data_IF_911430448487
#
_entry.id   IF_911430448487
#
_cell.length_a   1.000
_cell.length_b   1.000
_cell.length_c   1.000
_cell.angle_alpha   90.00
_cell.angle_beta   90.00
_cell.angle_gamma   90.00
#
_symmetry.space_group_name_H-M   'P 1'
#
loop_
_entity.id
_entity.type
_entity.pdbx_description
1 polymer ?
#
# COMPACT_ATOMS: atom_id res chain seq x y z
N UNK A 1 -56.36 -34.20 -23.36
CA UNK A 1 -55.68 -32.47 -23.19
C UNK A 1 -55.71 -32.87 -21.43
N UNK A 2 -54.36 -32.18 -21.38
CA UNK A 2 -53.47 -32.82 -20.44
C UNK A 2 -53.10 -31.33 -19.78
N UNK A 3 -53.97 -30.50 -19.05
CA UNK A 3 -53.23 -29.15 -18.38
C UNK A 3 -51.79 -29.41 -18.05
N UNK A 4 -50.83 -28.98 -17.74
CA UNK A 4 -49.73 -28.89 -17.36
C UNK A 4 -49.31 -27.63 -16.14
N UNK A 5 -49.63 -27.99 -15.22
CA UNK A 5 -49.90 -27.04 -14.12
C UNK A 5 -48.41 -26.32 -13.80
N UNK A 6 -47.88 -25.65 -14.27
CA UNK A 6 -46.30 -25.30 -14.12
C UNK A 6 -46.48 -24.64 -12.44
N UNK A 7 -45.54 -25.48 -11.69
CA UNK A 7 -45.31 -24.84 -10.14
C UNK A 7 -44.33 -23.39 -10.16
N UNK A 8 -45.11 -22.07 -10.23
CA UNK A 8 -44.63 -20.69 -9.66
C UNK A 8 -44.73 -20.50 -8.31
N UNK A 9 -43.55 -21.78 -7.42
CA UNK A 9 -43.47 -21.62 -6.15
C UNK A 9 -41.89 -20.99 -6.16
N UNK A 10 -40.85 -20.56 -6.61
CA UNK A 10 -40.00 -20.01 -6.17
C UNK A 10 -39.69 -18.35 -6.30
N UNK A 11 -40.09 -17.83 -5.32
CA UNK A 11 -39.54 -16.61 -4.80
C UNK A 11 -40.22 -16.86 -3.26
N UNK A 12 -39.91 -17.21 -2.21
CA UNK A 12 -39.49 -16.96 -0.83
C UNK A 12 -38.79 -15.99 -0.63
N UNK A 13 -38.90 -14.83 -0.25
CA UNK A 13 -38.42 -13.85 0.21
C UNK A 13 -37.45 -14.25 0.88
N UNK A 14 -35.39 -14.51 0.72
CA UNK A 14 -34.83 -14.52 1.33
C UNK A 14 -34.98 -14.04 2.72
N UNK A 15 -34.63 -14.34 4.10
CA UNK A 15 -34.73 -13.28 5.12
C UNK A 15 -33.70 -12.46 5.12
N UNK A 16 -33.83 -11.57 5.45
CA UNK A 16 -32.12 -10.48 5.48
C UNK A 16 -31.16 -10.92 5.91
N UNK A 17 -30.33 -11.06 5.17
CA UNK A 17 -29.13 -11.14 5.83
C UNK A 17 -28.66 -10.88 6.75
N UNK A 18 -28.75 -11.09 8.05
CA UNK A 18 -28.26 -10.77 9.28
C UNK A 18 -26.70 -10.86 8.72
N UNK A 19 -26.03 -9.89 9.29
CA UNK A 19 -24.70 -9.78 9.45
C UNK A 19 -24.61 -11.02 10.64
N UNK A 20 -23.70 -11.89 10.31
CA UNK A 20 -23.11 -12.62 11.67
C UNK A 20 -22.52 -11.89 12.95
N UNK A 21 -22.87 -11.16 13.07
CA UNK A 21 -22.41 -10.40 14.35
C UNK A 21 -20.41 -10.95 14.65
N UNK A 22 -19.89 -11.03 13.77
CA UNK A 22 -18.35 -10.81 13.36
C UNK A 22 -17.61 -9.62 14.02
N UNK A 23 -17.03 -8.90 15.16
CA UNK A 23 -16.42 -8.06 15.78
C UNK A 23 -15.49 -7.68 14.25
N UNK A 24 -15.21 -6.43 14.51
CA UNK A 24 -14.14 -5.78 13.08
C UNK A 24 -12.77 -6.25 13.73
N UNK A 25 -12.21 -7.26 12.58
CA UNK A 25 -10.71 -7.79 13.02
C UNK A 25 -9.88 -6.62 13.51
N UNK A 26 -9.67 -5.38 12.74
CA UNK A 26 -9.14 -4.45 12.44
C UNK A 26 -9.28 -3.57 14.42
N UNK A 27 -10.29 -3.93 15.02
CA UNK A 27 -10.84 -2.95 16.36
C UNK A 27 -9.90 -3.75 17.35
N UNK A 28 -9.54 -3.01 18.51
CA UNK A 28 -9.35 -3.26 19.34
C UNK A 28 -10.23 -4.12 20.44
N UNK A 29 -9.78 -5.05 21.06
CA UNK A 29 -10.48 -5.94 21.89
C UNK A 29 -10.95 -5.01 22.75
N UNK A 30 -12.47 -4.70 23.65
CA UNK A 30 -13.65 -3.78 23.87
C UNK A 30 -12.78 -4.41 25.78
N UNK A 31 -12.29 -3.33 26.41
CA UNK A 31 -12.02 -3.09 27.84
C UNK A 31 -10.30 -3.34 27.76
N UNK A 32 -9.66 -3.34 26.63
CA UNK A 32 -8.36 -3.53 27.05
C UNK A 32 -7.74 -2.33 27.35
N UNK A 33 -6.67 -2.10 28.33
CA UNK A 33 -5.86 -1.11 28.71
C UNK A 33 -4.36 -1.34 28.49
N UNK A 34 -4.21 -1.98 27.89
CA UNK A 34 -2.80 -1.81 27.77
C UNK A 34 -2.19 -0.27 26.82
N UNK A 35 -1.12 0.25 27.10
CA UNK A 35 -0.94 1.60 26.36
C UNK A 35 -0.68 1.50 24.76
N UNK A 36 -0.28 0.46 24.27
CA UNK A 36 -0.24 -0.05 22.72
C UNK A 36 -1.86 0.09 22.09
N UNK A 37 -2.76 -0.90 23.24
CA UNK A 37 -4.27 -0.50 22.47
C UNK A 37 -4.69 0.49 22.97
N UNK A 38 -4.46 1.72 23.73
CA UNK A 38 -4.57 3.03 23.71
C UNK A 38 -3.62 3.71 22.83
N UNK A 39 -2.84 3.85 22.39
CA UNK A 39 -2.55 4.08 21.11
C UNK A 39 -3.03 4.51 19.68
N UNK A 40 -3.44 2.74 19.02
CA UNK A 40 -4.24 2.70 18.26
C UNK A 40 -5.81 2.70 18.89
N UNK A 41 -6.44 2.99 19.71
CA UNK A 41 -7.67 3.67 19.37
C UNK A 41 -7.70 5.33 19.26
N UNK A 42 -6.53 5.72 20.31
CA UNK A 42 -7.07 7.60 19.88
C UNK A 42 -6.11 7.75 18.09
N UNK A 43 -5.25 7.13 17.52
CA UNK A 43 -5.10 7.16 16.76
C UNK A 43 -6.29 7.00 15.26
N UNK A 44 -7.23 5.91 15.76
CA UNK A 44 -8.29 5.98 14.94
C UNK A 44 -9.49 6.76 15.00
N UNK A 45 -9.50 7.10 16.50
CA UNK A 45 -10.48 8.15 16.82
C UNK A 45 -10.24 9.41 15.92
N UNK A 46 -8.86 9.97 15.91
CA UNK A 46 -8.41 11.12 15.32
C UNK A 46 -8.49 10.67 13.81
N UNK A 47 -8.62 9.12 13.41
CA UNK A 47 -8.31 9.46 11.94
C UNK A 47 -9.06 8.76 10.93
N UNK A 48 -9.40 7.71 12.17
CA UNK A 48 -10.46 6.76 11.26
C UNK A 48 -9.84 5.32 10.67
N UNK A 49 -8.62 5.25 10.89
CA UNK A 49 -7.93 4.50 10.45
C UNK A 49 -7.04 3.32 11.44
N UNK A 50 -7.57 2.34 11.02
CA UNK A 50 -6.96 0.89 12.31
C UNK A 50 -5.27 0.83 11.73
N UNK A 51 -4.50 1.81 13.04
CA UNK A 51 -3.29 1.25 13.48
C UNK A 51 -2.62 0.00 13.91
N UNK A 52 -2.10 -0.93 13.56
CA UNK A 52 -1.45 -2.00 13.50
C UNK A 52 -0.22 -1.87 13.37
N UNK A 53 0.60 -2.78 14.67
CA UNK A 53 2.40 -2.69 14.81
C UNK A 53 2.83 -4.29 14.44
N UNK A 54 1.68 -5.06 14.06
CA UNK A 54 2.38 -6.73 13.64
C UNK A 54 1.11 -7.20 13.06
N UNK A 55 1.19 -8.22 12.27
CA UNK A 55 0.47 -8.60 11.18
C UNK A 55 -0.84 -9.73 12.12
N UNK A 56 -0.93 -9.58 12.99
CA UNK A 56 -1.71 -10.12 13.98
C UNK A 56 -3.20 -9.74 13.96
N UNK A 57 -4.28 -9.77 13.65
CA UNK A 57 -5.62 -9.49 13.77
C UNK A 57 -6.03 -9.75 14.78
N UNK A 58 -6.14 -11.34 15.01
CA UNK A 58 -7.02 -11.49 16.34
C UNK A 58 -5.92 -13.03 16.53
N UNK A 59 -5.87 -13.31 18.13
CA UNK A 59 -5.95 -14.36 18.49
C UNK A 59 -6.26 -14.42 19.84
N UNK A 60 -7.40 -15.27 19.65
CA UNK A 60 -8.43 -15.91 20.62
C UNK A 60 -8.44 -17.17 20.76
N UNK A 61 -8.48 -17.13 22.47
CA UNK A 61 -8.69 -18.64 22.96
C UNK A 61 -9.80 -19.35 22.31
N UNK A 62 -9.86 -20.08 22.10
CA UNK A 62 -11.46 -20.87 21.72
C UNK A 62 -11.65 -21.92 22.65
N UNK A 63 -10.80 -22.62 23.68
CA UNK A 63 -11.07 -23.69 24.14
C UNK A 63 -9.79 -24.72 24.40
N UNK A 64 -10.29 -26.21 24.45
CA UNK A 64 -9.32 -27.07 24.31
C UNK A 64 -9.32 -27.72 22.84
N UNK A 65 -8.10 -28.02 22.39
CA UNK A 65 -7.85 -29.29 21.64
C UNK A 65 -8.32 -30.54 21.95
N UNK A 66 -8.35 -31.56 20.74
CA UNK A 66 -8.82 -32.99 21.27
C UNK A 66 -7.72 -33.75 22.26
N UNK A 67 -6.58 -33.06 22.23
CA UNK A 67 -5.67 -33.33 23.35
C UNK A 67 -5.23 -32.90 24.82
N UNK A 68 -6.48 -32.07 24.83
CA UNK A 68 -6.53 -31.29 26.05
C UNK A 68 -5.70 -30.03 26.37
N UNK A 69 -4.83 -29.67 24.77
CA UNK A 69 -4.49 -28.33 24.87
C UNK A 69 -5.34 -26.97 24.17
N UNK A 70 -4.42 -25.93 25.27
CA UNK A 70 -4.99 -24.46 24.86
C UNK A 70 -5.28 -24.41 23.37
N UNK A 71 -6.28 -24.55 22.87
CA UNK A 71 -6.61 -24.26 21.29
C UNK A 71 -6.94 -22.68 21.17
N UNK A 72 -6.28 -22.02 20.39
CA UNK A 72 -6.20 -20.57 19.67
C UNK A 72 -6.75 -20.28 18.52
N UNK A 73 -7.36 -19.66 18.16
CA UNK A 73 -7.83 -19.20 16.72
C UNK A 73 -6.85 -17.98 16.13
N UNK A 74 -5.82 -17.82 15.44
CA UNK A 74 -5.06 -16.55 15.17
C UNK A 74 -5.72 -16.31 13.61
N UNK A 75 -6.01 -15.22 13.68
CA UNK A 75 -6.02 -14.45 12.25
C UNK A 75 -4.96 -13.46 12.11
N UNK A 76 -4.56 -14.05 10.63
CA UNK A 76 -3.25 -12.55 10.04
C UNK A 76 -4.06 -11.72 9.25
N UNK A 77 -3.15 -10.68 9.19
CA UNK A 77 -3.16 -10.02 8.02
C UNK A 77 -3.17 -10.47 6.92
N UNK A 78 -2.21 -11.29 6.32
CA UNK A 78 -1.77 -12.15 5.30
C UNK A 78 -1.58 -11.11 4.28
N UNK A 79 -0.78 -10.05 4.72
CA UNK A 79 0.14 -9.07 4.10
C UNK A 79 0.69 -10.10 2.76
N UNK A 80 1.41 -11.16 2.96
CA UNK A 80 1.75 -11.96 1.31
C UNK A 80 0.91 -11.94 0.74
N UNK A 81 -0.13 -12.12 0.86
CA UNK A 81 -1.49 -12.90 -0.14
C UNK A 81 -1.57 -11.52 -1.00
N UNK A 82 -1.49 -12.35 -2.51
CA UNK A 82 -1.64 -11.40 -3.62
C UNK A 82 -2.36 -11.91 -4.66
N UNK A 83 -3.38 -11.59 -5.27
CA UNK A 83 -4.54 -12.23 -6.51
C UNK A 83 -3.68 -12.20 -7.56
N UNK A 84 -2.35 -11.46 -7.68
CA UNK A 84 -1.95 -10.97 -8.70
C UNK A 84 -0.56 -11.73 -8.49
N UNK A 85 0.24 -11.77 -7.77
CA UNK A 85 1.28 -11.77 -7.53
C UNK A 85 1.54 -13.61 -7.45
N UNK A 86 1.57 -14.94 -8.47
CA UNK A 86 1.65 -16.29 -7.78
C UNK A 86 3.01 -16.32 -7.32
N UNK A 87 3.12 -16.31 -6.52
CA UNK A 87 4.92 -16.62 -5.07
C UNK A 87 5.85 -16.27 -5.82
N UNK A 88 6.29 -15.13 -7.16
CA UNK A 88 7.74 -14.60 -7.07
C UNK A 88 7.74 -13.79 -6.24
N UNK A 89 6.77 -13.08 -5.17
CA UNK A 89 7.35 -11.95 -4.76
C UNK A 89 7.66 -12.18 -3.46
N UNK A 90 7.90 -12.05 -2.02
CA UNK A 90 8.15 -12.51 -0.75
C UNK A 90 8.53 -10.81 -0.08
N UNK A 91 7.35 -10.59 1.15
CA UNK A 91 7.74 -9.61 2.07
C UNK A 91 8.21 -10.28 2.99
N UNK A 92 9.26 -10.10 3.67
CA UNK A 92 9.91 -9.86 5.50
C UNK A 92 9.77 -8.43 6.00
N UNK A 93 8.86 -8.81 7.11
CA UNK A 93 8.84 -7.39 7.98
C UNK A 93 9.44 -7.12 9.59
N UNK A 94 9.86 -6.39 9.68
CA UNK A 94 10.50 -6.60 11.02
C UNK A 94 9.34 -5.35 11.88
N UNK A 95 8.96 -6.16 12.76
CA UNK A 95 8.03 -5.19 13.59
C UNK A 95 9.12 -4.67 15.19
N UNK A 96 8.18 -3.52 15.10
CA UNK A 96 8.59 -2.35 16.42
C UNK A 96 8.03 -2.78 17.70
N UNK A 97 9.65 -2.89 18.87
CA UNK A 97 9.34 -4.02 19.33
C UNK A 97 8.70 -3.50 21.15
N UNK A 98 9.54 -2.09 20.85
CA UNK A 98 9.30 -1.32 22.47
C UNK A 98 8.16 -0.06 22.22
N UNK A 99 7.65 0.08 23.15
CA UNK A 99 6.13 0.84 23.35
C UNK A 99 6.53 2.47 22.45
N UNK A 100 7.63 2.34 23.03
CA UNK A 100 8.89 3.84 22.75
C UNK A 100 9.06 4.28 20.89
N UNK A 101 9.32 3.00 20.86
CA UNK A 101 9.06 3.09 18.88
C UNK A 101 7.90 3.11 18.42
N UNK A 102 6.78 2.89 19.30
CA UNK A 102 5.36 2.29 18.63
C UNK A 102 4.62 3.85 19.15
N UNK A 103 5.58 4.53 20.05
CA UNK A 103 4.69 6.31 20.21
C UNK A 103 5.38 7.39 19.36
N UNK A 104 7.24 7.20 19.14
CA UNK A 104 7.75 7.74 18.26
C UNK A 104 6.73 7.65 16.67
N UNK A 105 6.72 6.65 16.29
CA UNK A 105 5.90 6.51 15.08
C UNK A 105 4.57 7.05 14.84
N UNK A 106 4.21 6.96 15.96
CA UNK A 106 2.30 7.55 16.39
C UNK A 106 2.43 8.88 15.37
N UNK A 107 3.42 9.74 17.04
CA UNK A 107 4.01 10.81 16.97
C UNK A 107 4.57 11.63 15.28
N UNK A 108 5.32 10.28 14.62
CA UNK A 108 5.05 10.85 13.04
C UNK A 108 4.31 10.89 12.05
N UNK A 109 3.16 9.92 12.39
CA UNK A 109 2.51 9.89 11.76
C UNK A 109 1.07 11.05 11.71
N UNK A 110 1.31 11.08 13.10
CA UNK A 110 0.11 12.09 13.37
C UNK A 110 1.04 13.99 13.08
N UNK A 111 1.62 13.76 13.30
CA UNK A 111 2.42 15.94 12.72
C UNK A 111 2.71 15.65 11.53
N UNK A 112 4.02 14.31 11.32
CA UNK A 112 4.33 15.34 9.55
C UNK A 112 3.96 14.16 8.64
N UNK A 113 3.12 12.74 9.09
CA UNK A 113 2.31 12.51 7.38
C UNK A 113 0.97 12.74 7.48
N UNK A 114 0.45 13.07 8.46
CA UNK A 114 -1.43 12.78 8.12
C UNK A 114 -1.41 13.88 7.53
N UNK A 115 -0.42 15.57 7.68
CA UNK A 115 -1.04 16.45 6.63
C UNK A 115 -1.05 16.16 5.54
N UNK A 116 -0.12 15.28 4.51
CA UNK A 116 -0.31 15.08 3.45
C UNK A 116 -1.12 14.03 2.82
N UNK A 117 -1.61 12.98 3.74
CA UNK A 117 -2.38 12.03 3.57
C UNK A 117 -3.68 11.86 3.88
N UNK A 118 -4.37 12.95 4.53
CA UNK A 118 -5.56 13.42 4.98
C UNK A 118 -6.97 13.06 4.49
N UNK A 119 -6.52 13.06 3.09
CA UNK A 119 -7.57 12.75 1.80
C UNK A 119 -7.55 11.65 1.32
N UNK A 120 -6.65 10.91 1.17
CA UNK A 120 -6.28 9.46 0.76
C UNK A 120 -6.31 8.09 2.09
N UNK A 121 -6.43 8.46 3.04
CA UNK A 121 -6.43 7.69 4.44
C UNK A 121 -6.92 6.55 3.98
N UNK A 122 -6.04 5.41 4.08
CA UNK A 122 -6.67 3.60 3.76
C UNK A 122 -7.17 3.28 5.54
N UNK A 123 -8.21 2.39 4.80
CA UNK A 123 -8.97 1.71 5.83
C UNK A 123 -8.05 1.18 7.20
N UNK A 124 -6.77 0.77 6.73
CA UNK A 124 -6.00 0.15 7.82
C UNK A 124 -4.72 0.80 7.43
N UNK A 125 -3.65 0.59 8.40
CA UNK A 125 -2.25 0.78 8.40
C UNK A 125 -1.46 0.06 9.48
N UNK A 126 -0.34 -0.52 9.02
CA UNK A 126 0.84 -1.56 9.54
C UNK A 126 1.83 -0.75 9.46
N UNK A 127 2.15 -0.34 10.42
CA UNK A 127 3.46 0.09 10.66
C UNK A 127 4.84 -0.94 10.90
N UNK A 128 5.92 -0.85 10.38
CA UNK A 128 6.82 -2.12 10.60
C UNK A 128 7.96 -1.30 10.24
N UNK A 129 9.48 -1.36 11.45
CA UNK A 129 10.67 -0.82 11.30
C UNK A 129 11.33 -1.39 10.37
N UNK A 130 11.14 -2.45 9.48
CA UNK A 130 11.64 -2.39 8.30
C UNK A 130 10.52 -3.56 7.36
N UNK A 131 10.92 -3.36 5.97
CA UNK A 131 10.21 -3.66 4.89
C UNK A 131 11.16 -4.26 4.13
N UNK A 132 10.95 -5.82 3.78
CA UNK A 132 12.43 -6.45 2.76
C UNK A 132 11.43 -7.03 1.67
N UNK A 133 11.38 -6.63 0.73
CA UNK A 133 11.25 -7.38 -0.56
C UNK A 133 12.25 -8.38 -1.27
N UNK A 134 12.03 -9.18 -1.36
CA UNK A 134 12.73 -10.43 -2.17
C UNK A 134 12.03 -10.94 -3.74
N UNK A 135 12.32 -11.09 -4.53
CA UNK A 135 11.72 -11.85 -6.15
C UNK A 135 12.46 -12.98 -6.25
N UNK A 136 11.94 -14.01 -6.50
CA UNK A 136 12.28 -15.22 -7.16
C UNK A 136 13.03 -15.35 -8.11
N UNK A 137 14.23 -15.91 -8.41
CA UNK A 137 14.91 -16.04 -9.13
C UNK A 137 14.41 -17.12 -10.12
N UNK A 138 13.86 -16.89 -11.35
CA UNK A 138 13.10 -18.36 -12.01
C UNK A 138 13.63 -19.13 -12.96
N UNK A 139 14.78 -19.03 -13.03
CA UNK A 139 15.73 -19.72 -13.54
C UNK A 139 16.61 -20.80 -12.32
N UNK A 140 16.61 -19.96 -10.94
CA UNK A 140 17.20 -20.80 -9.89
C UNK A 140 16.73 -21.46 -8.65
N UNK A 141 15.13 -20.66 -8.56
CA UNK A 141 14.55 -21.27 -7.91
C UNK A 141 14.54 -20.04 -6.64
N UNK A 142 15.22 -19.93 -6.06
CA UNK A 142 15.78 -19.23 -4.58
C UNK A 142 14.87 -17.62 -4.52
N UNK A 143 14.79 -16.82 -3.90
CA UNK A 143 14.85 -15.65 -3.26
C UNK A 143 15.62 -14.75 -3.12
N UNK A 144 15.60 -13.66 -3.99
CA UNK A 144 17.06 -12.86 -4.10
C UNK A 144 16.36 -11.58 -3.50
N UNK A 145 17.20 -10.22 -2.66
CA UNK A 145 16.87 -9.22 -2.14
C UNK A 145 16.64 -8.37 -3.18
N UNK A 146 15.62 -7.62 -3.32
CA UNK A 146 15.44 -6.44 -4.53
C UNK A 146 15.80 -5.08 -3.88
N UNK A 147 14.91 -4.89 -2.71
CA UNK A 147 14.96 -3.59 -1.89
C UNK A 147 14.16 -3.62 -0.40
N UNK A 148 14.36 -2.32 0.15
CA UNK A 148 13.15 -1.70 1.18
C UNK A 148 12.14 -1.05 0.93
N UNK A 149 11.57 -1.31 0.73
CA UNK A 149 10.36 0.26 -0.13
C UNK A 149 9.47 0.45 1.29
N UNK A 150 8.96 1.57 0.86
CA UNK A 150 8.67 2.88 2.19
C UNK A 150 7.35 2.45 2.15
N UNK A 151 6.56 1.78 1.32
CA UNK A 151 5.27 1.67 1.49
C UNK A 151 4.90 -0.10 0.75
N UNK A 152 3.98 -0.70 1.33
CA UNK A 152 3.65 -1.95 0.59
C UNK A 152 2.10 -2.10 1.05
N UNK A 153 1.25 -2.08 -0.49
CA UNK A 153 -0.19 -1.69 -0.29
C UNK A 153 -0.53 -3.30 -0.67
N UNK A 154 -1.43 -3.97 0.59
CA UNK A 154 -2.31 -5.26 0.26
C UNK A 154 -3.92 -4.56 0.34
N UNK A 155 -4.95 -5.72 -0.22
CA UNK A 155 -6.12 -5.38 -0.66
C UNK A 155 -6.57 -5.23 0.90
N UNK A 156 -6.09 -5.28 2.02
CA UNK A 156 -6.74 -5.09 3.90
C UNK A 156 -6.21 -4.06 4.62
N UNK A 157 -5.13 -3.81 4.06
CA UNK A 157 -3.88 -3.05 4.34
C UNK A 157 -2.51 -2.41 3.70
N UNK A 158 -2.64 -1.37 4.24
CA UNK A 158 -1.05 -0.44 3.66
C UNK A 158 -0.12 -0.65 4.61
N UNK A 159 1.16 -1.00 4.31
CA UNK A 159 2.19 -1.46 5.05
C UNK A 159 3.00 -0.13 4.81
N UNK A 160 3.87 0.25 6.09
CA UNK A 160 4.17 1.48 6.40
C UNK A 160 6.45 1.12 6.83
N UNK A 161 7.18 1.30 6.12
CA UNK A 161 8.53 0.96 6.40
C UNK A 161 8.70 2.18 7.30
N UNK A 162 9.11 2.05 8.89
CA UNK A 162 9.86 3.52 8.88
C UNK A 162 11.38 3.59 9.56
N UNK A 163 11.91 2.38 8.93
CA UNK A 163 13.47 1.85 9.55
C UNK A 163 14.67 3.17 9.55
N UNK A 164 14.23 4.23 8.61
CA UNK A 164 15.05 5.44 8.48
C UNK A 164 14.77 6.44 9.62
N UNK A 165 13.69 6.46 9.69
CA UNK A 165 12.69 7.20 11.54
C UNK A 165 14.01 7.48 12.59
N UNK A 166 14.90 6.45 12.94
CA UNK A 166 15.51 6.45 14.16
C UNK A 166 16.80 7.26 13.59
N UNK A 167 17.10 7.53 12.47
CA UNK A 167 18.58 8.13 11.69
C UNK A 167 18.01 9.34 11.39
N UNK A 168 16.93 9.86 11.13
CA UNK A 168 16.63 10.90 10.62
C UNK A 168 16.46 12.85 11.68
N UNK A 169 17.14 13.36 11.46
CA UNK A 169 16.54 14.91 12.36
C UNK A 169 15.67 15.21 12.17
N UNK A 170 14.63 15.91 13.28
CA UNK A 170 13.52 16.51 13.05
C UNK A 170 13.16 17.62 11.78
N UNK A 171 14.53 18.21 11.26
CA UNK A 171 14.22 18.34 9.85
C UNK A 171 13.88 18.09 8.82
N UNK A 172 14.00 17.09 8.61
CA UNK A 172 14.15 15.31 7.71
C UNK A 172 13.17 14.51 7.78
N UNK A 173 12.18 14.84 8.92
CA UNK A 173 10.65 14.35 9.13
C UNK A 173 9.80 14.66 8.08
N UNK A 174 9.81 15.69 7.78
CA UNK A 174 9.01 16.13 6.45
C UNK A 174 9.31 15.79 5.12
N UNK A 175 10.48 15.62 4.76
CA UNK A 175 10.98 15.39 3.99
C UNK A 175 11.00 13.95 3.71
N UNK A 176 10.99 12.82 4.49
CA UNK A 176 10.72 11.67 4.78
C UNK A 176 9.19 11.00 4.88
N UNK A 177 8.33 11.89 5.49
CA UNK A 177 6.54 12.36 5.39
C UNK A 177 6.58 12.82 3.64
N UNK A 178 7.38 13.30 2.89
CA UNK A 178 6.91 13.38 1.87
C UNK A 178 7.57 12.61 0.71
N UNK A 179 8.02 11.58 0.75
CA UNK A 179 8.82 10.13 0.06
C UNK A 179 7.70 9.61 0.07
N UNK A 180 7.31 9.19 1.15
CA UNK A 180 6.16 7.74 1.90
C UNK A 180 4.74 8.48 1.14
N UNK A 181 4.55 9.61 1.23
CA UNK A 181 3.32 9.80 0.36
C UNK A 181 3.51 10.14 -0.81
N UNK A 182 4.11 9.94 -1.66
CA UNK A 182 4.37 10.29 -3.39
C UNK A 182 4.86 8.42 -3.21
N UNK A 183 5.24 7.62 -2.97
CA UNK A 183 5.28 6.78 -2.70
C UNK A 183 3.60 6.00 -2.60
N UNK A 184 2.76 6.39 -1.45
CA UNK A 184 1.42 6.01 -2.02
C UNK A 184 0.50 6.36 -2.72
N UNK A 185 0.71 7.43 -3.23
CA UNK A 185 0.05 8.07 -4.64
C UNK A 185 0.97 7.52 -5.38
N UNK A 186 1.35 7.04 -5.74
CA UNK A 186 2.40 6.32 -7.18
C UNK A 186 1.49 4.96 -7.01
N UNK A 187 1.63 4.14 -6.15
CA UNK A 187 1.25 2.79 -5.44
C UNK A 187 -0.22 3.02 -5.94
N UNK A 188 -0.80 3.88 -6.00
CA UNK A 188 -2.20 4.14 -6.19
C UNK A 188 -2.91 4.40 -7.55
N UNK A 189 -1.86 4.57 -8.41
CA UNK A 189 -1.71 4.96 -9.65
C UNK A 189 -1.78 3.35 -10.30
N UNK A 190 -1.88 2.94 -9.71
CA UNK A 190 -1.41 0.64 -9.98
C UNK A 190 -0.13 0.28 -10.30
N UNK A 191 1.06 1.31 -10.08
CA UNK A 191 2.33 0.82 -9.25
C UNK A 191 2.99 1.01 -11.29
N UNK A 192 4.13 -0.03 -11.16
CA UNK A 192 5.29 0.27 -12.17
C UNK A 192 4.81 -0.17 -13.76
N UNK A 193 3.53 -1.00 -13.77
CA UNK A 193 3.14 -1.32 -15.52
C UNK A 193 2.67 0.01 -16.33
N UNK A 194 3.07 0.00 -17.20
CA UNK A 194 3.25 0.67 -17.99
C UNK A 194 1.95 1.18 -18.66
N UNK A 195 1.29 0.31 -19.32
CA UNK A 195 -0.48 0.44 -19.11
C UNK A 195 -1.58 0.58 -18.24
N UNK A 196 -1.03 0.87 -16.64
CA UNK A 196 -1.41 1.06 -15.41
C UNK A 196 -1.34 2.71 -15.26
N UNK A 197 -0.73 3.51 -16.20
CA UNK A 197 -0.37 5.07 -16.20
C UNK A 197 -1.07 5.22 -17.50
N UNK A 198 -1.40 4.71 -18.86
CA UNK A 198 -2.03 5.03 -19.69
C UNK A 198 -3.71 4.50 -19.70
N UNK A 199 -3.91 4.03 -18.59
CA UNK A 199 -4.97 2.96 -18.74
C UNK A 199 -5.81 3.24 -17.68
N UNK A 200 -5.18 3.76 -16.66
CA UNK A 200 -6.11 4.13 -14.61
C UNK A 200 -6.33 5.50 -14.71
N UNK A 201 -6.67 5.68 -13.75
CA UNK A 201 -7.24 7.37 -12.86
C UNK A 201 -6.35 8.55 -13.76
N UNK A 202 -5.00 8.49 -13.66
CA UNK A 202 -3.87 9.33 -14.00
C UNK A 202 -3.62 9.35 -16.09
N UNK A 203 -4.76 8.37 -16.79
CA UNK A 203 -4.01 8.26 -17.61
C UNK A 203 -4.21 9.68 -17.95
N UNK A 204 -5.25 10.40 -18.60
CA UNK A 204 -5.34 12.13 -19.08
C UNK A 204 -4.09 12.34 -18.89
N UNK A 205 -3.63 12.33 -17.56
CA UNK A 205 -2.13 13.23 -17.35
C UNK A 205 -0.86 12.80 -18.21
N UNK A 206 -0.61 11.50 -17.84
CA UNK A 206 0.63 11.09 -18.51
C UNK A 206 0.48 11.02 -19.97
N UNK A 207 -0.80 10.78 -20.69
CA UNK A 207 -1.40 10.84 -21.89
C UNK A 207 -0.85 11.77 -22.76
N UNK A 208 -0.90 13.13 -22.52
CA UNK A 208 -0.17 14.48 -23.04
C UNK A 208 1.00 14.21 -23.19
N UNK A 209 2.70 14.00 -22.39
CA UNK A 209 3.91 13.25 -22.39
C UNK A 209 3.99 12.10 -23.44
N UNK A 210 2.81 11.23 -23.50
CA UNK A 210 3.08 9.86 -23.52
C UNK A 210 3.82 9.44 -24.62
N UNK A 211 3.86 10.15 -25.45
CA UNK A 211 5.02 9.92 -27.03
C UNK A 211 6.34 10.45 -26.72
N UNK A 212 6.96 11.22 -25.41
CA UNK A 212 8.06 11.25 -25.13
C UNK A 212 8.74 10.54 -24.15
N UNK A 213 8.05 9.91 -23.47
CA UNK A 213 8.85 8.96 -21.90
C UNK A 213 9.91 8.41 -22.95
N UNK A 214 11.03 8.14 -22.14
CA UNK A 214 12.39 7.47 -22.28
C UNK A 214 12.69 7.83 -23.56
N UNK A 215 11.85 8.89 -24.39
CA UNK A 215 12.76 9.39 -25.37
C UNK A 215 14.05 10.32 -25.21
N UNK A 216 14.60 10.44 -26.61
CA UNK A 216 15.74 11.22 -26.37
C UNK A 216 15.43 13.06 -26.33
N UNK A 217 15.97 13.77 -25.05
CA UNK A 217 15.46 15.28 -25.53
C UNK A 217 15.80 15.80 -26.59
N UNK A 218 17.20 15.21 -27.26
CA UNK A 218 17.82 16.09 -28.29
C UNK A 218 16.65 15.31 -29.90
N UNK A 219 15.74 15.65 -30.64
CA UNK A 219 15.53 15.55 -31.80
C UNK A 219 16.15 15.95 -32.78
N UNK A 220 15.70 15.54 -34.37
CA UNK A 220 16.29 16.15 -35.34
C UNK A 220 15.12 16.27 -36.38
N UNK A 221 15.52 18.05 -36.66
CA UNK A 221 14.67 18.28 -37.78
C UNK A 221 15.13 17.60 -39.13
N UNK A 222 13.97 16.71 -39.98
CA UNK A 222 14.86 15.91 -40.42
C UNK A 222 14.72 16.93 -42.05
N UNK A 223 14.17 18.20 -42.29
CA UNK A 223 14.64 19.22 -43.09
C UNK A 223 15.57 19.97 -43.06
N UNK A 224 15.92 20.47 -42.28
CA UNK A 224 17.33 21.41 -42.01
C UNK A 224 18.33 20.50 -41.44
N UNK A 225 18.29 19.50 -40.80
CA UNK A 225 19.20 18.28 -40.47
C UNK A 225 19.96 19.06 -38.67
N UNK A 226 19.04 19.81 -38.68
CA UNK A 226 19.54 20.42 -37.46
C UNK A 226 18.66 19.88 -35.47
N UNK A 227 19.84 20.17 -34.85
CA UNK A 227 19.03 19.54 -33.64
C UNK A 227 18.11 20.15 -33.35
N UNK A 228 16.70 19.33 -33.01
CA UNK A 228 16.40 20.09 -31.72
C UNK A 228 15.72 19.81 -30.71
N UNK A 229 15.95 20.53 -29.60
CA UNK A 229 15.90 20.59 -28.38
C UNK A 229 14.70 20.80 -27.85
N UNK A 230 14.52 19.61 -27.09
CA UNK A 230 12.91 19.82 -26.61
C UNK A 230 12.78 20.16 -25.31
N UNK A 231 11.98 21.04 -24.96
CA UNK A 231 11.76 21.64 -23.05
C UNK A 231 10.94 20.30 -22.72
N UNK A 232 11.51 19.78 -21.44
CA UNK A 232 10.57 18.84 -20.46
C UNK A 232 9.33 19.47 -20.10
N UNK A 233 8.99 20.61 -19.63
CA UNK A 233 8.22 21.55 -18.70
C UNK A 233 6.73 22.19 -19.98
N UNK A 234 7.72 22.14 -21.40
CA UNK A 234 6.57 22.58 -21.83
C UNK A 234 5.75 21.27 -22.55
N UNK A 235 6.42 20.44 -22.34
CA UNK A 235 5.49 18.95 -23.57
C UNK A 235 4.98 18.29 -21.89
N UNK A 236 4.77 18.70 -20.63
CA UNK A 236 3.79 18.61 -19.72
C UNK A 236 4.54 17.29 -18.72
N UNK A 237 6.03 17.71 -18.67
CA UNK A 237 6.92 16.95 -17.72
C UNK A 237 6.36 17.66 -16.50
N UNK A 238 6.58 16.76 -14.89
CA UNK A 238 6.68 17.55 -13.80
C UNK A 238 8.07 18.55 -13.57
N UNK A 239 9.57 17.35 -13.73
CA UNK A 239 10.59 18.17 -14.05
C UNK A 239 11.44 18.18 -14.63
N UNK A 240 12.37 18.48 -15.02
CA UNK A 240 13.49 18.09 -15.67
C UNK A 240 15.09 18.44 -15.25
N UNK A 241 15.61 16.86 -15.43
CA UNK A 241 16.70 17.08 -14.99
C UNK A 241 18.22 17.19 -15.55
N UNK A 242 18.77 18.40 -16.04
CA UNK A 242 19.38 18.66 -17.22
C UNK A 242 20.48 17.83 -17.60
N UNK A 243 21.37 17.23 -16.43
CA UNK A 243 22.01 15.94 -16.74
C UNK A 243 21.57 14.60 -17.67
N UNK A 244 20.36 14.61 -17.11
CA UNK A 244 19.58 13.31 -18.05
C UNK A 244 19.53 13.61 -19.92
N UNK A 245 19.88 12.87 -20.34
CA UNK A 245 19.69 13.01 -21.91
C UNK A 245 18.89 12.78 -22.67
N UNK A 246 17.62 11.79 -21.57
CA UNK A 246 16.40 11.25 -21.95
C UNK A 246 15.44 11.80 -21.37
N UNK A 247 14.05 11.98 -21.69
CA UNK A 247 12.76 11.82 -20.81
C UNK A 247 12.76 11.34 -20.07
N UNK A 248 11.99 11.42 -18.93
CA UNK A 248 11.90 10.06 -17.88
C UNK A 248 11.18 9.17 -17.98
N UNK A 249 10.75 8.11 -17.19
CA UNK A 249 9.87 7.39 -16.94
C UNK A 249 8.40 7.66 -16.87
N UNK A 250 7.53 7.42 -17.22
CA UNK A 250 6.48 7.67 -16.30
C UNK A 250 6.11 7.70 -15.02
N UNK A 251 7.35 6.22 -14.38
CA UNK A 251 7.05 6.68 -13.03
C UNK A 251 8.20 7.82 -12.40
N UNK A 252 9.38 7.66 -13.09
CA UNK A 252 10.07 9.39 -12.65
C UNK A 252 9.13 10.95 -12.77
N UNK A 253 8.42 10.54 -13.66
CA UNK A 253 7.92 11.70 -13.91
C UNK A 253 6.58 11.80 -12.80
N UNK A 254 6.35 11.00 -12.32
CA UNK A 254 5.14 11.11 -10.80
C UNK A 254 5.52 11.35 -9.51
N UNK A 255 6.83 11.32 -9.24
CA UNK A 255 7.66 11.16 -8.45
C UNK A 255 8.22 12.55 -7.85
#
# INVERSE_FOLDING_TARGET
MFVLAGCLCACQKEDPVVPNGMSNPFATLPGATDEETKLREDFYKATGCHLLFNDTLRHEYKGLDGNGNPFYETELLGLEYSLTNVGFTRFKFDYLQTLEQKRAVVNFLQYDLLPYIKTVMPYSMMVANGIDEYQQNKLEGYYEYVGSPLTYNNLRCLALNVNRLWELADEELKGYAQDICCEMIFASFGGTSDKRYTDGKAGSFFEQSSYYYGAPKVGIDWVTWQPIYYNPLELGFLEDDPLDSYFPSPKDDAV
#
